data_IF_317102684883
#
_entry.id   IF_317102684883
#
_cell.length_a   1.000
_cell.length_b   1.000
_cell.length_c   1.000
_cell.angle_alpha   90.00
_cell.angle_beta   90.00
_cell.angle_gamma   90.00
#
_symmetry.space_group_name_H-M   'P 1'
#
loop_
_entity.id
_entity.type
_entity.pdbx_description
1 polymer ?
#
# COMPACT_ATOMS: atom_id res chain seq x y z
N UNK A 1 -6.67 9.86 -20.85
CA UNK A 1 -6.62 11.14 -20.16
C UNK A 1 -5.44 11.80 -19.95
N UNK A 2 -5.66 12.99 -20.78
CA UNK A 2 -3.89 13.75 -20.53
C UNK A 2 -3.76 14.28 -19.63
N UNK A 3 -2.78 13.34 -18.70
CA UNK A 3 -2.39 13.48 -17.70
C UNK A 3 -1.40 15.28 -17.84
N UNK A 4 -2.45 16.04 -17.26
CA UNK A 4 -1.57 17.54 -16.74
C UNK A 4 -0.34 17.31 -16.18
N UNK A 5 0.76 17.89 -16.84
CA UNK A 5 1.74 18.17 -16.04
C UNK A 5 1.54 18.09 -14.60
N UNK A 6 1.71 17.09 -14.14
CA UNK A 6 1.87 17.40 -12.47
C UNK A 6 3.44 17.70 -12.15
N UNK A 7 3.13 19.38 -11.66
CA UNK A 7 4.05 19.76 -11.08
C UNK A 7 4.93 19.24 -9.68
N UNK A 8 3.99 18.28 -9.47
CA UNK A 8 4.28 17.42 -7.95
C UNK A 8 5.72 16.67 -8.00
N UNK A 9 6.33 16.47 -7.11
CA UNK A 9 7.68 15.75 -6.78
C UNK A 9 7.45 15.12 -5.49
N UNK A 10 7.69 13.50 -5.49
CA UNK A 10 7.95 12.87 -4.16
C UNK A 10 9.36 13.66 -4.17
N UNK A 11 9.91 13.48 -2.79
CA UNK A 11 10.78 13.97 -1.65
C UNK A 11 10.98 12.79 -1.12
N UNK A 12 9.87 11.95 -1.02
CA UNK A 12 10.96 10.70 -0.36
C UNK A 12 10.08 9.86 0.45
N UNK A 13 10.12 8.20 0.66
CA UNK A 13 8.73 8.02 1.33
C UNK A 13 9.38 7.81 2.68
N UNK A 14 7.99 7.95 3.95
CA UNK A 14 8.37 7.90 4.96
C UNK A 14 7.74 7.13 5.59
N UNK A 15 6.48 6.30 4.89
CA UNK A 15 5.84 4.90 5.37
C UNK A 15 6.11 3.70 4.28
N UNK A 16 6.17 2.74 4.87
CA UNK A 16 6.17 1.62 4.09
C UNK A 16 5.67 0.21 4.43
N UNK A 17 4.36 -0.46 4.00
CA UNK A 17 4.04 -1.37 4.67
C UNK A 17 4.12 -2.77 3.33
N UNK A 18 3.44 -3.60 3.87
CA UNK A 18 3.29 -4.58 3.18
C UNK A 18 1.74 -4.98 2.16
N UNK A 19 1.18 -4.55 1.18
CA UNK A 19 0.08 -4.58 0.66
C UNK A 19 0.35 -5.65 -0.52
N UNK A 20 -1.55 -5.98 -0.31
CA UNK A 20 -1.81 -7.03 -1.40
C UNK A 20 -3.26 -7.39 -1.62
N UNK A 21 -3.28 -8.55 -1.85
CA UNK A 21 -4.40 -9.21 -1.56
C UNK A 21 -4.89 -9.93 -0.92
N UNK A 22 -5.51 -10.26 -0.42
CA UNK A 22 -6.10 -10.73 0.99
C UNK A 22 -7.21 -11.94 0.59
N UNK A 23 -6.86 -13.31 0.53
CA UNK A 23 -7.97 -14.69 -0.03
C UNK A 23 -8.04 -15.33 1.50
N UNK A 24 -9.40 -15.54 1.62
CA UNK A 24 -9.89 -16.65 2.71
C UNK A 24 -9.21 -17.53 2.36
N UNK A 25 -8.62 -18.53 3.81
CA UNK A 25 -8.15 -20.08 3.82
C UNK A 25 -9.20 -21.11 3.31
N UNK A 26 -10.40 -20.73 3.45
CA UNK A 26 -11.51 -21.75 3.19
C UNK A 26 -11.54 -21.58 1.75
N UNK A 27 -11.00 -20.67 0.85
CA UNK A 27 -11.96 -20.17 -0.54
C UNK A 27 -10.09 -20.06 -1.30
N UNK A 28 -9.20 -20.66 -0.84
CA UNK A 28 -7.77 -20.55 -1.56
C UNK A 28 -7.71 -21.85 -2.54
N UNK A 29 -8.63 -22.88 -2.61
CA UNK A 29 -9.27 -23.90 -3.59
C UNK A 29 -9.96 -23.32 -4.49
N UNK A 30 -10.54 -22.50 -4.22
CA UNK A 30 -11.42 -21.64 -5.48
C UNK A 30 -10.38 -21.25 -6.74
N UNK A 31 -9.42 -20.09 -5.89
CA UNK A 31 -8.57 -19.65 -6.63
C UNK A 31 -7.67 -20.27 -7.54
N UNK A 32 -7.12 -21.70 -6.92
CA UNK A 32 -6.34 -22.51 -7.77
C UNK A 32 -6.97 -23.30 -8.59
N UNK A 33 -8.22 -23.55 -8.37
CA UNK A 33 -9.25 -23.76 -9.70
C UNK A 33 -9.30 -23.44 -10.79
N UNK A 34 -9.04 -22.01 -11.12
CA UNK A 34 -9.64 -21.04 -11.15
C UNK A 34 -10.72 -20.51 -11.72
N UNK A 35 -12.02 -21.00 -10.26
CA UNK A 35 -13.44 -20.37 -9.77
C UNK A 35 -13.22 -19.24 -9.92
N UNK A 36 -14.70 -18.88 -9.94
CA UNK A 36 -15.00 -17.47 -9.69
C UNK A 36 -14.81 -17.04 -8.22
N UNK A 37 -13.64 -16.24 -8.05
CA UNK A 37 -13.91 -15.49 -6.75
C UNK A 37 -14.44 -14.41 -6.75
N UNK A 38 -14.97 -13.35 -5.60
CA UNK A 38 -15.47 -12.19 -5.25
C UNK A 38 -14.62 -11.34 -4.17
N UNK A 39 -14.10 -10.52 -4.94
CA UNK A 39 -12.80 -10.15 -4.10
C UNK A 39 -13.14 -8.30 -3.72
N UNK A 40 -13.47 -8.35 -2.23
CA UNK A 40 -14.33 -6.71 -1.88
C UNK A 40 -12.99 -5.96 -1.90
N UNK A 41 -12.99 -4.76 -1.85
CA UNK A 41 -12.09 -3.67 -2.26
C UNK A 41 -12.73 -1.90 -1.97
N UNK A 42 -12.22 -1.09 -1.45
CA UNK A 42 -12.87 0.03 -1.24
C UNK A 42 -12.49 1.42 -2.44
N UNK A 43 -12.13 0.41 -3.68
CA UNK A 43 -12.03 1.17 -5.39
C UNK A 43 -12.14 0.09 -5.70
N UNK A 44 -13.19 0.20 -6.34
CA UNK A 44 -13.56 -0.83 -7.26
C UNK A 44 -13.82 0.17 -9.03
N UNK A 45 -12.07 0.20 -9.24
CA UNK A 45 -12.39 1.13 -11.12
C UNK A 45 -11.37 0.00 -11.74
N UNK A 46 -11.13 0.32 -13.02
CA UNK A 46 -10.53 -0.46 -13.91
C UNK A 46 -8.90 -0.29 -13.67
N UNK A 47 -8.45 0.98 -13.01
CA UNK A 47 -7.09 1.12 -12.65
C UNK A 47 -6.32 -0.16 -11.73
N UNK A 48 -7.22 0.06 -10.79
CA UNK A 48 -7.24 -1.12 -9.61
C UNK A 48 -7.47 -1.96 -9.65
N UNK A 49 -8.39 -2.79 -10.30
CA UNK A 49 -9.27 -4.02 -10.28
C UNK A 49 -7.87 -4.73 -11.44
N UNK A 50 -7.29 -3.98 -12.52
CA UNK A 50 -6.51 -4.47 -13.59
C UNK A 50 -4.97 -4.63 -12.27
N UNK A 51 -4.55 -3.70 -11.68
CA UNK A 51 -3.50 -4.33 -10.81
C UNK A 51 -3.61 -5.65 -9.82
N UNK A 52 -5.06 -5.19 -9.18
CA UNK A 52 -5.22 -6.61 -7.99
C UNK A 52 -5.18 -7.54 -9.31
N UNK A 53 -5.54 -7.67 -10.58
CA UNK A 53 -5.79 -9.19 -10.77
C UNK A 53 -4.35 -9.27 -11.50
N UNK A 54 -3.33 -8.59 -11.34
CA UNK A 54 -2.05 -8.22 -12.29
C UNK A 54 -1.48 -9.41 -10.81
N UNK A 55 -1.65 -8.74 -9.50
CA UNK A 55 -1.01 -9.59 -8.63
C UNK A 55 -1.67 -10.91 -8.14
N UNK A 56 -2.44 -11.24 -8.49
CA UNK A 56 -3.32 -12.57 -8.45
C UNK A 56 -2.84 -13.91 -9.74
N UNK A 57 -2.55 -12.95 -10.83
CA UNK A 57 -2.22 -13.61 -12.03
C UNK A 57 -0.54 -13.92 -12.15
N UNK A 58 0.23 -13.59 -11.54
CA UNK A 58 1.43 -13.81 -11.31
C UNK A 58 1.58 -14.55 -9.81
N UNK A 59 1.03 -14.57 -8.85
CA UNK A 59 0.80 -15.23 -7.48
C UNK A 59 0.41 -17.12 -8.44
N UNK A 60 -0.78 -16.72 -9.36
CA UNK A 60 -0.86 -18.21 -9.61
C UNK A 60 -0.06 -18.82 -10.80
N UNK A 61 0.72 -18.05 -11.21
CA UNK A 61 1.61 -18.49 -12.24
C UNK A 61 3.22 -18.40 -11.61
N UNK A 62 3.42 -18.04 -10.58
CA UNK A 62 4.57 -18.40 -9.64
C UNK A 62 4.13 -20.23 -9.21
N UNK A 63 2.54 -20.30 -8.63
CA UNK A 63 2.30 -21.57 -8.21
C UNK A 63 2.12 -22.43 -9.07
N UNK A 64 2.04 -22.60 -10.58
CA UNK A 64 2.04 -23.45 -11.60
C UNK A 64 0.38 -23.59 -11.97
N UNK A 65 -0.49 -22.87 -11.58
CA UNK A 65 -1.72 -22.16 -12.09
C UNK A 65 -2.02 -21.05 -13.07
N UNK A 66 -3.36 -21.40 -13.20
CA UNK A 66 -3.43 -19.63 -14.13
C UNK A 66 -5.13 -19.60 -14.10
N UNK A 67 -4.88 -17.84 -14.12
CA UNK A 67 -6.37 -17.24 -13.78
C UNK A 67 -7.16 -16.70 -15.05
N UNK A 68 -7.97 -16.39 -14.86
CA UNK A 68 -8.87 -15.82 -16.20
C UNK A 68 -9.30 -14.74 -15.58
N UNK A 69 -9.07 -13.09 -15.93
CA UNK A 69 -9.72 -12.70 -15.82
C UNK A 69 -11.12 -12.35 -15.36
N UNK A 70 -11.75 -13.19 -16.09
CA UNK A 70 -13.84 -13.12 -15.81
C UNK A 70 -13.91 -14.15 -14.59
N UNK A 71 -13.16 -14.65 -14.08
CA UNK A 71 -13.28 -15.21 -12.68
C UNK A 71 -12.90 -13.93 -11.33
N UNK A 72 -12.71 -13.15 -11.74
CA UNK A 72 -12.08 -12.64 -10.50
C UNK A 72 -12.96 -11.18 -10.72
N UNK A 73 -14.17 -11.31 -9.68
CA UNK A 73 -14.75 -9.82 -9.75
C UNK A 73 -14.61 -8.97 -8.72
N UNK A 74 -14.17 -7.78 -8.77
CA UNK A 74 -14.25 -6.67 -7.64
C UNK A 74 -15.31 -6.07 -7.58
N UNK A 75 -15.49 -6.14 -6.45
CA UNK A 75 -16.82 -5.22 -5.29
C UNK A 75 -16.56 -4.25 -4.81
N UNK A 76 -16.74 -2.94 -5.19
CA UNK A 76 -16.45 -1.78 -3.86
C UNK A 76 -17.52 -1.77 -2.63
N UNK A 77 -16.80 -1.81 -1.68
CA UNK A 77 -16.99 -1.66 -0.63
C UNK A 77 -16.44 -0.28 0.07
N UNK A 78 -15.81 -0.82 1.31
CA UNK A 78 -14.80 0.50 2.29
C UNK A 78 -13.78 -0.60 2.63
N UNK A 79 -13.13 0.33 3.35
CA UNK A 79 -12.06 -0.52 4.46
C UNK A 79 -12.26 -1.21 4.89
N UNK A 80 -12.98 -1.82 5.52
CA UNK A 80 -13.73 -2.95 6.88
C UNK A 80 -13.41 -4.20 5.94
N UNK A 81 -12.49 -4.68 5.01
CA UNK A 81 -12.22 -6.08 4.94
C UNK A 81 -12.66 -6.94 5.55
N UNK A 82 -12.47 -7.40 7.02
CA UNK A 82 -12.36 -8.33 8.05
C UNK A 82 -13.94 -8.32 8.23
N UNK A 83 -13.99 -7.25 8.17
CA UNK A 83 -16.25 -7.00 8.75
C UNK A 83 -16.27 -7.72 7.51
N UNK A 84 -16.11 -6.77 6.19
CA UNK A 84 -17.19 -6.97 4.99
C UNK A 84 -17.07 -9.17 4.67
N UNK A 85 -15.74 -9.51 5.00
CA UNK A 85 -15.47 -10.99 4.55
C UNK A 85 -16.46 -12.06 5.92
N UNK A 86 -16.56 -11.51 7.20
CA UNK A 86 -17.31 -12.46 8.17
C UNK A 86 -18.58 -12.04 7.97
N UNK A 87 -19.20 -10.97 7.39
CA UNK A 87 -20.62 -10.63 7.38
C UNK A 87 -21.21 -10.84 6.05
N UNK A 88 -20.51 -10.97 5.16
CA UNK A 88 -20.85 -11.87 3.68
C UNK A 88 -20.28 -12.51 3.26
N UNK A 89 -20.23 -13.87 3.47
CA UNK A 89 -19.32 -15.03 2.81
C UNK A 89 -19.34 -14.97 1.51
N UNK A 90 -20.05 -14.78 0.63
CA UNK A 90 -19.87 -14.58 -0.54
C UNK A 90 -18.66 -14.02 -0.86
N UNK A 91 -18.23 -12.62 -0.01
CA UNK A 91 -16.41 -12.63 -0.19
C UNK A 91 -15.97 -13.51 -0.05
N UNK A 92 -15.19 -13.34 -1.28
CA UNK A 92 -14.04 -14.83 -0.87
C UNK A 92 -12.16 -14.30 -0.90
N UNK A 93 -12.13 -13.05 -0.68
CA UNK A 93 -11.03 -12.19 -0.59
C UNK A 93 -11.34 -10.75 -0.55
N UNK A 94 -10.16 -9.93 -0.17
CA UNK A 94 -9.89 -8.55 -0.30
C UNK A 94 -9.17 -8.14 -1.07
N UNK A 95 -8.75 -6.59 -1.47
CA UNK A 95 -7.68 -6.37 -2.32
C UNK A 95 -7.90 -4.35 -2.04
N UNK A 96 -6.48 -3.93 -1.58
CA UNK A 96 -5.87 -2.75 -1.53
C UNK A 96 -6.01 -3.43 0.09
N UNK A 97 -5.01 -4.79 0.82
CA UNK A 97 -5.42 -4.58 1.94
C UNK A 97 -4.00 -4.48 2.11
N UNK A 98 -3.84 -3.96 3.51
CA UNK A 98 -2.37 -3.11 3.93
C UNK A 98 -2.05 -4.25 5.24
N UNK A 99 -0.89 -4.87 5.52
CA UNK A 99 -0.64 -5.98 6.63
C UNK A 99 -1.15 -5.18 7.91
N UNK A 100 -0.43 -3.79 8.30
CA UNK A 100 -0.33 -3.38 9.47
C UNK A 100 -1.53 -3.05 9.95
N UNK A 101 -2.49 -2.98 8.99
CA UNK A 101 -3.84 -3.27 9.52
C UNK A 101 -4.55 -4.52 8.95
N UNK A 102 -5.23 -4.72 8.02
CA UNK A 102 -6.27 -6.53 7.99
C UNK A 102 -5.34 -7.41 8.01
N UNK A 103 -4.09 -7.26 8.18
CA UNK A 103 -3.35 -8.39 8.83
C UNK A 103 -3.19 -8.50 9.94
N UNK A 104 -2.89 -7.54 10.96
CA UNK A 104 -3.08 -7.68 12.76
C UNK A 104 -4.27 -7.78 12.94
N UNK A 105 -5.45 -7.30 12.48
CA UNK A 105 -6.48 -7.63 12.64
C UNK A 105 -7.28 -9.19 12.36
N UNK A 106 -6.67 -9.41 11.32
CA UNK A 106 -7.02 -11.07 11.01
C UNK A 106 -6.43 -12.03 11.77
N UNK A 107 -4.95 -11.88 11.64
CA UNK A 107 -4.27 -12.22 12.65
C UNK A 107 -4.81 -12.39 14.82
N UNK A 108 -5.61 -10.93 14.66
CA UNK A 108 -5.85 -11.24 16.46
C UNK A 108 -7.43 -11.75 16.11
N UNK A 109 -8.25 -11.81 15.15
CA UNK A 109 -9.46 -12.59 15.35
C UNK A 109 -9.75 -13.45 15.00
N UNK A 110 -8.04 -14.59 14.61
CA UNK A 110 -7.86 -15.84 14.01
C UNK A 110 -8.65 -15.91 12.44
N UNK A 111 -8.79 -14.98 12.07
CA UNK A 111 -9.34 -15.03 10.69
C UNK A 111 -8.14 -15.25 9.57
N UNK A 112 -8.35 -16.69 9.47
CA UNK A 112 -7.28 -17.47 8.58
C UNK A 112 -7.63 -16.80 7.11
N UNK A 113 -6.03 -16.74 6.85
CA UNK A 113 -5.91 -16.38 5.06
C UNK A 113 -4.83 -16.49 4.71
N UNK A 114 -4.91 -16.30 3.28
CA UNK A 114 -3.37 -16.38 2.77
C UNK A 114 -3.77 -14.34 1.54
N UNK A 115 -2.31 -14.44 2.51
CA UNK A 115 -2.31 -12.53 2.09
C UNK A 115 -1.00 -12.77 1.23
N UNK A 116 -1.29 -12.11 0.19
CA UNK A 116 -0.47 -12.06 -1.35
C UNK A 116 -0.17 -11.16 -1.46
N UNK A 117 1.45 -10.88 -1.07
CA UNK A 117 1.99 -9.26 -0.80
C UNK A 117 3.33 -9.41 -1.71
N UNK A 118 3.71 -8.43 -2.16
CA UNK A 118 5.38 -8.78 -2.62
C UNK A 118 6.12 -9.68 -2.57
N UNK A 119 6.14 -10.62 -1.73
CA UNK A 119 7.13 -12.35 -1.17
C UNK A 119 5.91 -13.38 -2.28
N UNK A 120 4.79 -12.79 -1.84
CA UNK A 120 4.24 -14.68 -2.65
C UNK A 120 3.61 -14.03 -3.82
N UNK A 121 4.01 -13.15 -4.68
CA UNK A 121 3.90 -12.35 -5.74
C UNK A 121 5.13 -11.32 -6.36
N UNK A 122 5.46 -12.19 -7.39
CA UNK A 122 6.36 -10.87 -7.80
C UNK A 122 6.15 -10.00 -8.25
N UNK A 123 5.62 -9.19 -7.73
CA UNK A 123 5.47 -7.47 -7.99
C UNK A 123 6.22 -6.28 -7.20
N UNK A 124 6.67 -5.04 -7.89
CA UNK A 124 6.96 -4.19 -6.75
C UNK A 124 6.30 -3.60 -5.92
N UNK A 125 6.90 -3.03 -4.33
CA UNK A 125 5.52 -2.81 -3.73
C UNK A 125 5.71 -1.78 -3.49
N UNK A 126 4.05 -1.40 -3.88
CA UNK A 126 3.70 0.44 -3.94
C UNK A 126 2.90 0.70 -2.81
N UNK A 127 2.73 -0.41 -1.54
CA UNK A 127 2.31 0.68 -0.49
C UNK A 127 3.33 0.92 0.10
N UNK A 128 3.11 2.11 0.17
CA UNK A 128 3.94 3.07 0.60
C UNK A 128 2.93 4.48 0.60
N UNK A 129 3.79 5.41 2.20
CA UNK A 129 3.39 6.90 1.50
C UNK A 129 4.07 8.05 1.50
N UNK A 130 4.28 8.27 0.35
CA UNK A 130 5.46 9.57 -0.44
C UNK A 130 5.26 11.18 0.53
N UNK A 131 6.15 11.88 0.68
CA UNK A 131 6.12 12.91 1.01
C UNK A 131 5.98 13.42 -0.52
N UNK A 132 5.24 14.96 -0.43
CA UNK A 132 5.11 15.43 -2.09
C UNK A 132 5.04 16.53 -2.09
N UNK A 133 5.75 17.12 -3.16
CA UNK A 133 6.03 18.79 -3.10
C UNK A 133 5.82 19.11 -4.59
N UNK A 134 5.85 20.16 -4.93
CA UNK A 134 5.53 21.09 -6.07
C UNK A 134 6.85 21.43 -6.49
N UNK A 135 7.42 21.68 -7.97
CA UNK A 135 8.58 22.38 -8.06
C UNK A 135 8.58 24.15 -7.91
N UNK A 136 7.18 24.60 -7.78
CA UNK A 136 7.10 25.80 -7.11
C UNK A 136 7.18 26.01 -5.83
N UNK A 137 6.79 24.96 -4.84
CA UNK A 137 7.03 24.80 -3.70
C UNK A 137 8.21 24.73 -3.29
N UNK A 138 9.01 23.30 -4.03
CA UNK A 138 10.45 23.54 -3.34
C UNK A 138 11.35 24.64 -3.95
N UNK A 139 10.89 25.28 -4.73
CA UNK A 139 11.65 26.91 -5.13
C UNK A 139 11.76 27.87 -3.94
N UNK A 140 10.54 27.94 -3.63
CA UNK A 140 10.36 28.62 -2.82
C UNK A 140 10.45 28.61 -1.47
N UNK A 141 10.58 27.25 -1.08
CA UNK A 141 10.14 26.49 0.49
C UNK A 141 11.16 25.87 0.68
N UNK A 142 12.53 25.13 -0.39
CA UNK A 142 13.17 23.99 -0.09
C UNK A 142 13.75 23.84 1.28
N UNK A 143 14.26 25.21 1.98
CA UNK A 143 14.67 25.16 3.38
C UNK A 143 13.94 24.05 4.17
N UNK A 144 12.69 25.01 4.32
CA UNK A 144 11.78 24.16 4.87
C UNK A 144 11.47 23.01 4.90
N UNK A 145 11.41 22.54 3.97
CA UNK A 145 11.17 21.23 3.23
C UNK A 145 12.02 20.47 3.70
N UNK A 146 13.52 20.66 3.76
CA UNK A 146 14.63 19.74 4.35
C UNK A 146 14.63 19.84 5.83
N UNK A 147 13.79 20.97 6.49
CA UNK A 147 13.94 20.88 7.78
C UNK A 147 12.79 20.21 8.45
N UNK A 148 11.58 20.05 7.83
CA UNK A 148 10.19 19.32 7.92
C UNK A 148 10.79 17.26 7.54
N UNK A 149 11.77 17.26 6.42
CA UNK A 149 11.91 15.83 6.42
C UNK A 149 13.17 15.27 7.23
N UNK A 150 13.86 16.51 8.45
CA UNK A 150 14.92 16.27 9.32
C UNK A 150 14.01 15.83 10.82
N UNK A 151 13.17 16.84 10.97
CA UNK A 151 12.37 16.90 11.97
C UNK A 151 11.50 14.95 11.83
N UNK A 152 10.77 14.85 10.58
CA UNK A 152 10.17 13.65 10.06
C UNK A 152 11.17 12.76 10.79
N UNK A 153 12.44 12.71 10.09
CA UNK A 153 13.10 11.34 10.63
C UNK A 153 13.71 11.12 11.93
N UNK A 154 13.64 12.37 12.58
CA UNK A 154 14.15 12.37 13.82
C UNK A 154 12.72 11.63 14.59
N UNK A 155 11.27 12.04 14.43
CA UNK A 155 10.46 11.91 14.88
C UNK A 155 10.21 10.54 15.13
N UNK A 156 10.24 9.72 13.74
CA UNK A 156 10.14 8.86 13.48
C UNK A 156 11.16 7.66 14.18
N UNK A 157 12.47 7.94 14.10
CA UNK A 157 13.13 7.39 15.55
C UNK A 157 12.49 7.58 16.92
N UNK A 158 12.39 8.66 17.26
CA UNK A 158 12.13 8.59 18.62
C UNK A 158 10.77 7.59 18.60
N UNK A 159 9.88 7.98 17.85
CA UNK A 159 8.83 7.28 18.53
C UNK A 159 8.93 5.70 18.24
N UNK A 160 9.75 4.97 17.42
CA UNK A 160 10.30 3.62 17.35
C UNK A 160 11.21 3.00 18.86
N UNK A 161 11.90 4.20 19.38
CA UNK A 161 11.85 4.02 20.55
C UNK A 161 11.61 3.93 21.77
N UNK A 162 10.18 4.99 21.62
CA UNK A 162 9.49 5.03 22.72
C UNK A 162 8.28 5.18 21.90
N UNK A 163 7.69 3.44 22.16
CA UNK A 163 6.38 2.71 21.65
C UNK A 163 5.44 3.36 21.99
N UNK A 164 5.25 3.39 24.10
CA UNK A 164 4.60 3.43 24.79
C UNK A 164 3.98 5.12 24.60
N UNK A 165 4.90 5.91 24.51
CA UNK A 165 4.66 7.12 23.93
C UNK A 165 3.90 7.89 22.91
N UNK A 166 4.32 6.91 21.96
CA UNK A 166 3.92 7.15 20.23
C UNK A 166 1.88 6.65 20.56
N UNK A 167 1.64 5.22 21.38
CA UNK A 167 0.30 5.47 21.57
C UNK A 167 -0.19 6.11 22.26
N UNK A 168 0.24 6.91 23.39
CA UNK A 168 -0.22 7.83 24.22
C UNK A 168 -0.64 8.78 23.36
N UNK A 169 0.26 9.83 22.45
CA UNK A 169 -0.07 10.53 22.06
C UNK A 169 -0.98 10.15 20.46
N UNK A 170 -0.60 8.92 20.39
CA UNK A 170 -2.00 8.71 19.47
C UNK A 170 -3.29 8.77 19.62
N UNK A 171 -3.73 8.10 21.00
CA UNK A 171 -4.61 8.02 21.57
C UNK A 171 -5.57 9.58 21.86
N UNK A 172 -4.56 10.67 22.50
CA UNK A 172 -4.33 11.72 22.67
C UNK A 172 -5.43 12.53 21.55
N UNK A 173 -4.47 12.36 20.12
CA UNK A 173 -4.68 13.44 19.06
C UNK A 173 -6.10 12.63 18.14
N UNK A 174 -6.31 11.26 18.20
CA UNK A 174 -7.12 10.90 17.36
C UNK A 174 -8.64 11.06 18.19
N UNK A 175 -8.50 11.05 19.32
CA UNK A 175 -9.55 10.81 20.42
C UNK A 175 -10.06 9.54 20.11
N UNK A 176 -9.42 8.10 19.64
CA UNK A 176 -10.21 7.12 19.27
C UNK A 176 -9.98 6.17 20.90
N UNK A 177 -10.60 5.44 21.51
CA UNK A 177 -10.56 4.49 22.01
C UNK A 177 -9.47 3.85 22.52
N UNK A 178 -8.49 3.27 23.21
CA UNK A 178 -7.87 2.11 23.40
C UNK A 178 -8.66 0.71 23.32
N UNK A 179 -7.52 0.14 22.63
CA UNK A 179 -8.03 -1.44 22.30
C UNK A 179 -6.50 -1.88 21.96
N UNK A 180 -6.60 -3.21 21.83
CA UNK A 180 -5.55 -4.07 21.88
C UNK A 180 -5.44 -4.48 20.35
N UNK A 181 -6.38 -4.59 19.53
CA UNK A 181 -6.26 -4.53 18.42
C UNK A 181 -5.64 -2.97 17.76
N UNK A 182 -6.10 -1.92 18.60
CA UNK A 182 -5.24 -0.56 17.91
C UNK A 182 -3.96 -0.44 18.23
N UNK A 183 -3.33 -1.04 19.42
CA UNK A 183 -1.91 -0.79 20.55
C UNK A 183 -1.11 -1.63 18.76
N UNK A 184 -1.75 -3.36 19.12
CA UNK A 184 -0.83 -3.96 18.02
C UNK A 184 -0.56 -2.87 16.64
N UNK A 185 -1.71 -2.23 16.03
CA UNK A 185 -1.62 -1.72 14.81
C UNK A 185 -0.28 -0.46 15.13
N UNK A 186 -0.89 0.13 16.16
CA UNK A 186 0.53 1.05 16.22
C UNK A 186 1.74 0.92 16.36
N UNK A 187 1.80 -0.10 16.66
CA UNK A 187 3.71 -0.93 17.61
C UNK A 187 3.90 -1.57 15.91
N UNK A 188 3.13 -1.99 14.98
CA UNK A 188 3.29 -2.36 13.46
C UNK A 188 3.78 -1.33 13.04
N UNK A 189 2.72 -0.35 13.08
CA UNK A 189 3.10 0.79 12.13
C UNK A 189 4.69 1.88 12.62
N UNK A 190 4.79 1.54 13.31
CA UNK A 190 6.00 2.12 14.06
C UNK A 190 7.27 1.56 13.48
N UNK A 191 7.39 0.29 13.12
CA UNK A 191 8.21 -0.11 12.55
C UNK A 191 8.54 -0.17 10.99
N UNK A 192 8.01 0.51 10.61
CA UNK A 192 7.29 0.94 8.96
C UNK A 192 7.74 2.20 8.86
N UNK A 193 7.88 3.25 10.10
CA UNK A 193 8.11 4.24 9.42
C UNK A 193 9.47 4.72 9.15
N UNK A 194 9.95 5.21 8.18
CA UNK A 194 10.61 5.57 7.75
C UNK A 194 12.12 6.54 8.44
N UNK A 195 13.00 6.38 8.78
CA UNK A 195 14.30 7.00 9.27
C UNK A 195 15.17 8.15 8.29
N UNK A 196 14.98 7.67 7.48
CA UNK A 196 15.74 8.04 6.14
C UNK A 196 14.66 8.78 4.89
N UNK A 197 13.96 9.53 5.33
CA UNK A 197 13.40 9.93 3.72
C UNK A 197 14.31 10.24 3.13
N UNK A 198 13.82 10.03 1.73
CA UNK A 198 14.79 10.31 0.58
C UNK A 198 14.20 9.67 -0.51
N UNK A 199 13.81 10.31 -1.92
CA UNK A 199 13.72 9.94 -2.94
C UNK A 199 14.66 8.59 -3.57
N UNK A 200 13.99 7.20 -3.98
CA UNK A 200 14.28 6.33 -4.37
C UNK A 200 14.23 6.14 -6.01
N UNK A 201 15.30 6.31 -6.64
CA UNK A 201 14.98 6.13 -8.17
C UNK A 201 14.88 4.60 -8.85
N UNK A 202 15.41 3.89 -8.10
CA UNK A 202 15.33 2.24 -8.66
C UNK A 202 14.19 1.82 -7.78
N UNK A 203 13.46 2.11 -6.77
CA UNK A 203 11.72 1.81 -6.58
C UNK A 203 10.97 2.35 -7.74
N UNK A 204 11.27 3.89 -8.03
CA UNK A 204 9.83 4.41 -9.17
C UNK A 204 10.65 3.94 -10.47
N UNK A 205 11.74 3.49 -10.50
CA UNK A 205 12.24 2.41 -11.78
C UNK A 205 11.04 0.99 -12.05
N UNK A 206 11.26 0.62 -10.94
CA UNK A 206 10.11 -0.97 -10.67
C UNK A 206 8.85 -0.51 -10.64
N UNK A 207 8.75 0.34 -10.30
CA UNK A 207 7.38 0.62 -10.06
C UNK A 207 6.43 1.31 -11.48
N UNK A 208 7.33 2.62 -12.25
CA UNK A 208 7.06 2.79 -13.30
C UNK A 208 7.33 1.69 -14.16
N UNK A 209 8.13 0.53 -14.60
CA UNK A 209 7.73 -0.67 -15.48
C UNK A 209 6.61 -1.75 -15.15
N UNK A 210 6.44 -1.55 -14.28
CA UNK A 210 5.22 -2.40 -14.01
C UNK A 210 3.81 -2.09 -14.34
N UNK A 211 3.62 -0.79 -14.04
CA UNK A 211 2.32 -0.18 -14.62
C UNK A 211 2.73 0.42 -16.24
N UNK A 212 3.58 0.31 -16.62
CA UNK A 212 3.57 0.13 -17.99
C UNK A 212 3.66 -0.76 -18.43
N UNK A 213 3.96 -1.53 -17.97
CA UNK A 213 3.83 -3.25 -18.66
C UNK A 213 2.23 -3.31 -18.33
N UNK A 214 1.66 -2.93 -17.76
CA UNK A 214 0.09 -3.31 -17.56
C UNK A 214 -0.79 -2.16 -18.56
N UNK A 215 -0.29 -1.53 -19.59
CA UNK A 215 -0.67 -0.17 -20.52
C UNK A 215 -1.23 0.51 -19.22
N UNK A 216 -1.04 0.88 -18.07
CA UNK A 216 -1.38 2.25 -17.01
C UNK A 216 -1.15 3.50 -17.48
N UNK A 217 0.30 3.68 -17.80
CA UNK A 217 1.08 4.78 -17.93
C UNK A 217 1.96 4.62 -19.17
N UNK A 218 2.50 5.96 -19.93
CA UNK A 218 3.17 6.23 -20.38
C UNK A 218 4.15 7.32 -20.25
N UNK A 219 4.95 7.55 -19.87
CA UNK A 219 5.56 8.65 -19.58
C UNK A 219 7.31 8.74 -21.03
N UNK A 220 6.93 10.38 -21.11
CA UNK A 220 8.50 10.50 -22.08
C UNK A 220 9.52 10.52 -20.87
N UNK A 221 10.82 10.04 -21.31
CA UNK A 221 12.24 10.29 -20.27
C UNK A 221 12.50 11.60 -19.03
N UNK A 222 12.01 12.72 -20.07
CA UNK A 222 11.81 13.74 -19.63
C UNK A 222 10.69 13.73 -18.39
N UNK A 223 8.99 13.19 -18.66
CA UNK A 223 8.08 13.17 -17.55
C UNK A 223 8.75 12.56 -16.49
N UNK A 224 9.24 11.62 -16.55
CA UNK A 224 10.01 10.48 -15.47
C UNK A 224 11.02 10.63 -14.69
N UNK A 225 12.08 11.51 -14.95
CA UNK A 225 13.11 12.24 -14.51
C UNK A 225 12.21 13.47 -13.70
N UNK A 226 11.32 13.86 -14.05
CA UNK A 226 10.32 14.50 -12.97
C UNK A 226 9.51 14.26 -11.82
N UNK A 227 9.61 13.31 -12.07
CA UNK A 227 8.42 12.22 -10.82
C UNK A 227 9.06 12.37 -9.30
N UNK A 228 10.17 12.71 -9.25
CA UNK A 228 11.11 12.82 -7.82
C UNK A 228 11.68 13.75 -8.18
N UNK A 229 12.82 14.41 -6.72
CA UNK A 229 13.63 15.55 -6.39
C UNK A 229 14.05 15.08 -4.99
N UNK A 230 15.08 15.75 -4.98
CA UNK A 230 15.98 16.12 -3.87
C UNK A 230 15.83 17.71 -3.45
N UNK A 231 15.68 17.62 -2.25
CA UNK A 231 15.86 19.12 -1.61
C UNK A 231 17.08 19.55 -1.36
N UNK A 232 17.46 20.84 -2.06
CA UNK A 232 19.03 21.15 -2.18
C UNK A 232 19.19 21.99 -0.94
N UNK A 233 20.23 21.82 -0.22
CA UNK A 233 20.71 22.22 0.98
C UNK A 233 21.17 23.70 0.92
#
# INVERSE_FOLDING_TARGET
MKLRSSSQKSVGCFFETRGGVMIREDRVEKLRNNEKIKITTPAANPVTNKIGFEILSRYAKKNGFSLDVENVEFVETDFWHITNMKNDESFDGAWLCFYNFEGIEAKMEGFENLFIDQFESPYPNFSALEMMTTQTVMAQKGEQICELIKITNEMAKYLQENPEEAQRIFYEYSKTQPSELMDNIIIDTLLRLKTDIKADAGKWLELYKFVEELGLVSLSQEQYDNIWTSPKK
#
